data_IF_491960079763
#
_entry.id   IF_491960079763
#
_cell.length_a   1.000
_cell.length_b   1.000
_cell.length_c   1.000
_cell.angle_alpha   90.00
_cell.angle_beta   90.00
_cell.angle_gamma   90.00
#
_symmetry.space_group_name_H-M   'P 1'
#
loop_
_entity.id
_entity.type
_entity.pdbx_description
1 polymer ?
#
# COMPACT_ATOMS: atom_id res chain seq x y z
N UNK A 1 -4.92 2.54 6.18
CA UNK A 1 -5.54 2.59 4.80
C UNK A 1 -5.72 4.16 4.53
N UNK A 2 -5.43 4.90 2.97
CA UNK A 2 -5.22 5.85 2.42
C UNK A 2 -6.94 6.60 2.54
N UNK A 3 -8.23 5.89 3.17
CA UNK A 3 -9.29 6.01 2.66
C UNK A 3 -9.83 6.79 4.30
N UNK A 4 -9.02 6.55 5.04
CA UNK A 4 -9.82 7.18 6.26
C UNK A 4 -8.72 7.73 7.54
N UNK A 5 -8.67 9.12 7.53
CA UNK A 5 -7.92 10.12 8.23
C UNK A 5 -7.82 9.81 9.70
N UNK A 6 -9.29 8.83 10.48
CA UNK A 6 -9.04 8.24 11.58
C UNK A 6 -9.56 6.90 12.08
N UNK A 7 -9.72 6.35 12.56
CA UNK A 7 -10.03 4.80 13.33
C UNK A 7 -11.17 4.41 12.72
N UNK A 8 -12.48 5.48 12.73
CA UNK A 8 -13.80 5.17 12.15
C UNK A 8 -13.44 5.35 10.60
N UNK A 9 -13.44 6.65 10.49
CA UNK A 9 -13.15 6.93 9.05
C UNK A 9 -11.88 5.41 8.40
N UNK A 10 -11.58 4.66 9.11
CA UNK A 10 -11.15 3.43 7.98
C UNK A 10 -11.41 2.54 8.26
N UNK A 11 -12.73 2.02 9.44
CA UNK A 11 -14.05 0.96 9.48
C UNK A 11 -15.08 1.76 8.13
N UNK A 12 -15.44 3.04 8.42
CA UNK A 12 -16.49 3.68 7.18
C UNK A 12 -16.04 3.27 5.94
N UNK A 13 -14.86 3.20 5.50
CA UNK A 13 -14.27 3.19 4.21
C UNK A 13 -14.46 1.78 4.35
N UNK A 14 -13.88 0.41 4.78
CA UNK A 14 -14.62 -0.82 4.83
C UNK A 14 -15.92 -1.16 4.46
N UNK A 15 -17.19 -0.97 5.09
CA UNK A 15 -18.12 -0.93 4.89
C UNK A 15 -18.87 0.01 4.38
N UNK A 16 -18.71 0.73 3.44
CA UNK A 16 -18.46 1.23 2.13
C UNK A 16 -18.03 0.53 0.93
N UNK A 17 -17.53 -0.45 1.06
CA UNK A 17 -17.31 -1.22 -0.02
C UNK A 17 -17.91 -3.31 0.40
N UNK A 18 -18.73 -2.80 1.84
CA UNK A 18 -19.23 -3.96 2.14
C UNK A 18 -18.18 -4.76 2.81
N UNK A 19 -17.01 -4.75 3.21
CA UNK A 19 -16.31 -5.03 4.13
C UNK A 19 -16.45 -4.86 5.37
N UNK A 20 -17.74 -6.25 5.96
CA UNK A 20 -17.90 -5.55 7.83
C UNK A 20 -17.25 -6.52 8.29
N UNK A 21 -17.98 -6.78 9.80
CA UNK A 21 -17.75 -7.97 10.61
C UNK A 21 -18.44 -9.15 10.23
N UNK A 22 -19.60 -9.39 10.10
CA UNK A 22 -20.52 -10.32 10.04
C UNK A 22 -20.17 -10.98 8.07
N UNK A 23 -19.88 -10.20 7.49
CA UNK A 23 -19.23 -10.02 6.02
C UNK A 23 -18.04 -10.77 6.40
N UNK A 24 -16.89 -10.80 6.97
CA UNK A 24 -15.77 -11.29 6.89
C UNK A 24 -15.49 -12.04 8.14
N UNK A 25 -16.72 -12.27 9.25
CA UNK A 25 -16.26 -13.18 10.19
C UNK A 25 -15.31 -13.18 11.35
N UNK A 26 -14.62 -12.29 11.23
CA UNK A 26 -14.08 -11.95 12.26
C UNK A 26 -13.74 -10.39 12.33
N UNK A 27 -13.31 -9.59 13.90
CA UNK A 27 -13.52 -8.37 13.95
C UNK A 27 -12.45 -7.89 13.40
N UNK A 28 -13.12 -6.27 13.03
CA UNK A 28 -12.14 -5.08 12.16
C UNK A 28 -11.89 -4.26 13.51
N UNK A 29 -10.60 -4.70 13.52
CA UNK A 29 -9.86 -3.64 14.40
C UNK A 29 -9.07 -2.61 13.90
N UNK A 30 -9.27 -1.30 14.10
CA UNK A 30 -9.02 -0.23 13.63
C UNK A 30 -8.25 1.09 15.14
N UNK A 31 -7.16 1.67 14.55
CA UNK A 31 -6.33 2.45 15.26
C UNK A 31 -5.37 3.46 14.94
N UNK A 32 -4.92 4.66 14.70
CA UNK A 32 -3.78 5.66 15.03
C UNK A 32 -2.72 5.27 15.46
N UNK A 33 -2.62 4.74 16.12
CA UNK A 33 -1.59 3.63 17.00
C UNK A 33 -0.51 3.17 16.60
N UNK A 34 0.92 3.77 16.71
CA UNK A 34 1.80 2.73 15.98
C UNK A 34 3.09 2.75 17.35
N UNK A 35 3.66 1.69 16.34
CA UNK A 35 4.85 0.94 16.91
C UNK A 35 6.02 1.47 16.24
N UNK A 36 7.31 1.98 17.05
CA UNK A 36 8.64 2.87 16.15
C UNK A 36 9.45 1.41 16.52
N UNK A 37 9.59 0.41 14.77
CA UNK A 37 10.20 -0.62 15.01
C UNK A 37 11.52 -0.54 14.78
N UNK A 38 12.01 0.93 14.55
CA UNK A 38 13.77 1.06 14.54
C UNK A 38 13.38 2.36 13.46
N UNK A 39 15.14 2.17 13.25
CA UNK A 39 15.44 3.43 12.31
C UNK A 39 16.25 2.71 11.12
N UNK A 40 15.83 3.85 10.15
CA UNK A 40 16.60 4.16 8.48
C UNK A 40 18.17 4.75 8.96
N UNK A 41 19.39 3.98 8.19
CA UNK A 41 20.42 5.13 8.39
C UNK A 41 20.83 6.20 8.20
N UNK A 42 19.76 7.11 7.55
CA UNK A 42 19.29 8.54 7.74
C UNK A 42 18.77 9.14 9.05
N UNK A 43 18.55 8.30 10.03
CA UNK A 43 17.93 8.42 11.14
C UNK A 43 16.47 8.49 11.41
N UNK A 44 15.75 8.30 9.97
CA UNK A 44 14.56 8.31 9.50
C UNK A 44 13.47 7.45 10.83
N UNK A 45 12.78 7.36 11.43
CA UNK A 45 11.88 5.90 12.08
C UNK A 45 10.85 5.79 11.23
N UNK A 46 10.92 4.56 11.42
CA UNK A 46 9.74 3.40 10.75
C UNK A 46 8.91 3.24 11.87
N UNK A 47 7.59 3.29 11.27
CA UNK A 47 6.06 3.28 12.32
C UNK A 47 5.43 1.96 11.24
N UNK A 48 4.77 0.77 12.33
CA UNK A 48 4.05 0.47 12.24
C UNK A 48 2.48 0.35 13.19
N UNK A 49 1.18 0.06 12.28
CA UNK A 49 0.01 0.01 12.78
C UNK A 49 0.37 -1.35 13.84
N UNK A 50 -0.26 -0.65 15.54
CA UNK A 50 -0.19 -1.31 17.20
C UNK A 50 -0.70 -2.40 16.80
N UNK A 51 -1.93 -2.98 16.52
CA UNK A 51 -2.63 -3.98 15.60
C UNK A 51 -2.00 -4.89 15.03
N UNK A 52 -1.23 -4.18 14.22
CA UNK A 52 -0.84 -5.60 13.33
C UNK A 52 0.63 -6.05 13.45
N UNK A 53 1.55 -5.26 14.48
CA UNK A 53 2.53 -5.80 15.34
C UNK A 53 2.39 -6.54 16.40
N UNK A 54 1.49 -6.26 16.89
CA UNK A 54 0.81 -7.38 17.92
C UNK A 54 0.15 -8.57 17.82
N UNK A 55 -0.22 -8.66 16.14
CA UNK A 55 -0.95 -9.99 16.00
C UNK A 55 0.44 -10.96 15.76
N UNK A 56 -0.16 -12.40 15.52
CA UNK A 56 0.59 -13.77 15.23
C UNK A 56 1.08 -13.37 14.06
N UNK A 57 0.80 -13.16 13.28
CA UNK A 57 0.94 -12.99 11.50
C UNK A 57 0.29 -12.02 10.94
N UNK A 58 1.17 -11.44 10.06
CA UNK A 58 0.54 -10.41 9.05
C UNK A 58 0.15 -11.12 7.55
N UNK A 59 -0.99 -10.54 6.94
CA UNK A 59 -1.19 -10.58 5.49
C UNK A 59 -1.51 -9.01 5.00
N UNK A 60 -0.97 -8.77 4.06
CA UNK A 60 -0.64 -7.87 3.40
C UNK A 60 -1.80 -7.79 2.20
N UNK A 61 -2.58 -6.97 1.78
CA UNK A 61 -3.34 -6.98 1.05
C UNK A 61 -3.38 -5.78 0.31
N UNK A 62 -3.24 -5.48 -1.41
CA UNK A 62 -3.82 -4.10 -1.89
C UNK A 62 -3.84 -3.59 -3.46
N UNK A 63 -4.22 -3.11 -3.50
CA UNK A 63 -4.36 -2.90 -5.37
C UNK A 63 -3.13 -2.31 -5.58
N UNK A 64 -2.11 -3.37 -6.48
CA UNK A 64 -1.39 -2.81 -7.56
C UNK A 64 -1.93 -1.92 -8.80
N UNK A 65 -1.16 -0.78 -8.81
CA UNK A 65 -1.36 0.10 -9.42
C UNK A 65 -0.23 1.43 -10.03
N UNK A 66 -0.59 2.18 -10.90
CA UNK A 66 0.19 3.39 -11.61
C UNK A 66 -0.07 4.42 -10.13
N UNK A 67 0.72 4.72 -9.92
CA UNK A 67 0.88 5.93 -8.83
C UNK A 67 0.54 7.57 -9.89
N UNK A 68 -0.69 8.63 -8.93
CA UNK A 68 -0.58 9.53 -9.94
C UNK A 68 0.28 10.58 -9.87
N UNK A 69 1.36 10.43 -8.43
CA UNK A 69 2.28 11.65 -8.94
C UNK A 69 3.48 11.22 -9.39
N UNK A 70 3.93 9.89 -9.13
CA UNK A 70 5.52 9.82 -9.40
C UNK A 70 5.57 8.19 -10.25
N UNK A 71 6.41 7.84 -10.74
CA UNK A 71 6.77 6.60 -11.28
C UNK A 71 8.22 5.95 -11.18
N UNK A 72 7.80 4.55 -10.69
CA UNK A 72 9.06 3.49 -10.60
C UNK A 72 8.80 2.23 -10.28
N UNK A 73 9.95 1.60 -10.00
CA UNK A 73 9.15 -0.28 -9.98
C UNK A 73 8.69 -0.37 -8.51
N UNK A 74 8.28 0.40 -8.03
CA UNK A 74 7.29 0.34 -6.91
C UNK A 74 6.71 1.49 -6.88
N UNK A 75 5.17 1.60 -7.01
CA UNK A 75 3.62 2.67 -6.99
C UNK A 75 3.03 2.39 -6.08
N UNK A 76 2.07 2.40 -6.18
CA UNK A 76 0.53 2.10 -5.45
C UNK A 76 0.89 0.30 -5.66
N UNK A 77 0.98 -0.47 -4.24
CA UNK A 77 1.12 -1.58 -4.29
C UNK A 77 1.32 -2.04 -2.78
N UNK A 78 2.01 -3.64 -2.78
CA UNK A 78 2.00 -4.18 -1.01
C UNK A 78 3.34 -3.52 -0.13
N UNK A 79 4.12 -2.93 -0.89
CA UNK A 79 5.00 -2.05 -0.34
C UNK A 79 4.72 -1.15 0.40
N UNK A 80 4.10 -0.30 -0.58
CA UNK A 80 2.99 0.90 0.10
C UNK A 80 2.46 0.39 1.07
N UNK A 81 1.44 -0.14 0.85
CA UNK A 81 0.32 -0.76 2.03
C UNK A 81 1.11 -1.07 3.11
N UNK A 82 2.06 -1.77 3.34
CA UNK A 82 3.37 -1.85 4.67
C UNK A 82 3.71 -0.51 4.98
N UNK A 83 4.45 0.34 4.11
CA UNK A 83 4.60 1.23 4.47
C UNK A 83 3.74 2.55 5.02
N UNK A 84 2.73 2.87 4.20
CA UNK A 84 1.77 3.74 4.13
C UNK A 84 0.63 3.07 5.22
N UNK A 85 0.41 2.59 4.12
CA UNK A 85 -1.20 1.62 5.06
C UNK A 85 -0.97 1.19 6.35
N UNK A 86 0.16 0.45 6.62
CA UNK A 86 0.50 0.02 8.06
C UNK A 86 1.44 1.75 8.92
N UNK A 87 2.09 2.29 8.45
CA UNK A 87 2.49 3.25 8.96
C UNK A 87 1.84 4.31 9.76
N UNK A 88 0.46 4.08 9.16
CA UNK A 88 -1.08 5.29 9.30
C UNK A 88 0.16 6.54 9.05
N UNK A 89 -0.60 7.79 10.00
CA UNK A 89 -0.09 8.78 9.56
C UNK A 89 1.23 8.98 9.98
N UNK A 90 1.58 8.70 11.02
CA UNK A 90 2.89 9.00 11.51
C UNK A 90 4.03 8.88 10.13
N UNK A 91 3.36 7.27 10.07
CA UNK A 91 4.73 6.86 8.88
C UNK A 91 4.66 7.25 7.73
N UNK A 92 3.43 7.73 6.93
CA UNK A 92 3.21 8.87 5.76
C UNK A 92 3.84 9.77 5.99
N UNK A 93 3.84 11.02 7.28
CA UNK A 93 4.53 11.84 7.81
C UNK A 93 5.99 11.81 7.25
N UNK A 94 6.79 11.08 8.29
CA UNK A 94 8.12 10.56 7.97
C UNK A 94 8.40 10.32 6.72
N UNK A 95 7.62 9.68 5.62
CA UNK A 95 7.74 9.43 4.56
C UNK A 95 8.14 10.50 3.43
N UNK A 96 6.89 11.57 3.85
CA UNK A 96 6.67 12.46 2.54
C UNK A 96 7.85 13.88 3.31
N UNK A 97 8.44 13.63 4.29
CA UNK A 97 9.22 14.94 4.64
C UNK A 97 10.39 15.29 3.50
N UNK A 98 10.69 14.28 2.88
CA UNK A 98 11.94 14.33 1.86
C UNK A 98 10.84 14.58 0.53
N UNK A 99 9.89 14.58 -0.09
CA UNK A 99 8.88 14.92 -1.08
C UNK A 99 8.72 13.53 -1.57
N UNK A 100 7.62 14.03 -2.77
CA UNK A 100 6.95 12.42 -3.24
C UNK A 100 7.93 11.92 -3.89
N UNK A 101 9.07 12.80 -4.64
CA UNK A 101 10.39 12.24 -5.58
C UNK A 101 10.99 11.01 -5.22
N UNK A 102 11.29 11.39 -4.13
CA UNK A 102 12.17 10.20 -3.50
C UNK A 102 11.02 9.05 -2.90
N UNK A 103 9.87 9.02 -2.55
CA UNK A 103 8.69 8.57 -2.03
C UNK A 103 8.76 6.72 -2.63
N UNK A 104 9.65 6.73 -4.23
CA UNK A 104 9.22 5.42 -5.02
C UNK A 104 10.63 4.59 -4.68
N UNK A 105 11.58 5.63 -4.74
CA UNK A 105 13.28 4.75 -3.69
C UNK A 105 13.12 4.21 -2.47
N UNK A 106 12.47 5.22 -1.49
CA UNK A 106 12.40 4.95 -0.17
C UNK A 106 11.33 3.96 0.33
N UNK A 107 10.49 3.72 -0.88
CA UNK A 107 9.26 2.50 -0.63
C UNK A 107 9.71 1.29 -0.34
N UNK A 108 10.98 1.02 -1.09
CA UNK A 108 11.49 -1.12 -0.87
C UNK A 108 12.44 -0.80 0.61
N UNK A 109 12.98 0.28 0.51
CA UNK A 109 14.20 0.38 1.86
C UNK A 109 13.03 -0.16 3.19
N UNK A 110 11.69 1.31 2.95
CA UNK A 110 11.01 0.65 4.27
C UNK A 110 10.58 -0.48 4.50
N UNK A 111 9.85 -0.79 3.34
CA UNK A 111 9.46 -2.24 3.21
C UNK A 111 10.00 -3.31 3.72
N UNK A 112 11.03 -3.15 3.46
CA UNK A 112 12.12 -4.16 4.04
C UNK A 112 12.63 -4.25 5.24
N UNK A 113 12.65 -2.52 5.99
CA UNK A 113 12.97 -2.86 7.52
C UNK A 113 11.47 -3.46 8.37
N UNK A 114 10.75 -3.25 7.36
CA UNK A 114 9.07 -3.36 7.97
C UNK A 114 9.43 -4.87 8.40
N UNK A 115 9.55 -5.35 6.84
CA UNK A 115 9.47 -7.11 6.65
C UNK A 115 10.20 -8.15 7.43
N UNK A 116 11.75 -6.99 7.78
CA UNK A 116 12.65 -8.06 8.77
C UNK A 116 12.82 -7.96 10.20
N UNK A 117 11.47 -6.64 10.49
CA UNK A 117 11.42 -6.39 11.63
C UNK A 117 9.87 -6.63 12.50
N UNK A 118 8.67 -7.46 11.43
CA UNK A 118 7.48 -7.28 12.08
C UNK A 118 7.23 -9.37 11.48
N UNK A 119 6.10 -9.27 11.57
CA UNK A 119 5.40 -10.77 11.37
C UNK A 119 4.64 -10.88 9.97
N UNK A 120 5.11 -10.13 9.19
CA UNK A 120 4.46 -10.22 7.70
C UNK A 120 5.11 -11.18 7.39
N UNK A 121 4.03 -12.43 6.53
CA UNK A 121 4.05 -13.47 6.35
C UNK A 121 4.01 -13.62 4.35
N UNK A 122 2.86 -12.60 4.08
CA UNK A 122 2.61 -13.05 2.87
C UNK A 122 1.78 -11.43 2.26
N UNK A 123 2.11 -10.38 1.04
CA UNK A 123 1.24 -10.02 0.61
C UNK A 123 0.27 -10.37 -1.04
N UNK A 124 -1.14 -10.12 -1.14
CA UNK A 124 -1.96 -10.41 -1.62
C UNK A 124 -2.29 -8.85 -2.47
N UNK A 125 -1.63 -9.39 -3.77
CA UNK A 125 -1.70 -7.99 -4.95
C UNK A 125 -2.52 -8.43 -6.20
N UNK A 126 -3.28 -7.17 -5.96
CA UNK A 126 -4.21 -7.26 -6.81
C UNK A 126 -3.92 -6.33 -8.12
N UNK A 127 -4.81 -6.98 -9.12
CA UNK A 127 -4.48 -5.95 -10.26
C UNK A 127 -5.79 -5.45 -10.95
N UNK A 128 -6.32 -4.27 -11.55
CA UNK A 128 -7.22 -4.32 -12.50
C UNK A 128 -7.19 -3.55 -13.56
N UNK A 129 -8.11 -4.08 -14.55
CA UNK A 129 -8.24 -3.57 -15.90
C UNK A 129 -8.86 -2.18 -15.79
N UNK A 130 -8.87 -1.71 -16.91
CA UNK A 130 -9.65 -0.28 -17.55
C UNK A 130 -11.34 -0.08 -17.38
N UNK A 131 -11.30 -0.84 -16.77
CA UNK A 131 -13.30 -1.50 -16.11
C UNK A 131 -13.11 -1.15 -14.77
N UNK A 132 -12.02 -1.28 -13.82
CA UNK A 132 -11.71 -1.45 -12.40
C UNK A 132 -12.12 -2.62 -11.75
N UNK A 133 -11.82 -4.03 -13.01
CA UNK A 133 -12.57 -5.02 -12.70
C UNK A 133 -11.24 -5.61 -12.13
N UNK A 134 -11.15 -6.79 -11.29
CA UNK A 134 -10.15 -7.10 -10.49
C UNK A 134 -10.04 -8.31 -11.82
N UNK A 135 -8.34 -8.61 -12.30
CA UNK A 135 -7.93 -9.29 -13.55
C UNK A 135 -6.83 -9.88 -12.98
N UNK A 136 -5.93 -9.29 -12.30
CA UNK A 136 -4.74 -10.62 -11.54
C UNK A 136 -4.92 -10.37 -10.25
N UNK A 137 -4.83 -11.35 -10.05
CA UNK A 137 -4.61 -11.91 -8.26
C UNK A 137 -3.22 -12.66 -8.26
N UNK A 138 -2.33 -12.24 -7.09
CA UNK A 138 -0.84 -12.94 -7.07
C UNK A 138 -1.05 -12.99 -5.18
N UNK A 139 -0.46 -14.49 -4.79
CA UNK A 139 0.09 -14.60 -3.61
C UNK A 139 1.94 -14.20 -3.77
N UNK A 140 2.16 -13.76 -3.01
CA UNK A 140 3.71 -13.40 -2.71
C UNK A 140 4.24 -13.48 -1.17
N UNK A 141 5.34 -14.82 -0.87
CA UNK A 141 5.41 -14.60 0.55
C UNK A 141 6.53 -13.49 0.35
N UNK A 142 6.51 -13.08 2.20
CA UNK A 142 7.70 -11.87 2.82
C UNK A 142 8.47 -11.36 1.56
N UNK A 143 9.28 -13.00 1.36
CA UNK A 143 10.54 -12.78 0.71
C UNK A 143 10.99 -12.39 -0.64
N UNK A 144 9.92 -12.62 -1.19
CA UNK A 144 9.44 -12.33 -2.55
C UNK A 144 8.58 -11.46 -3.37
N UNK A 145 7.72 -10.87 -2.24
CA UNK A 145 7.43 -9.15 -2.19
C UNK A 145 8.16 -8.40 -2.95
N UNK A 146 9.41 -7.96 -2.79
CA UNK A 146 10.50 -7.11 -3.14
C UNK A 146 11.13 -7.30 -4.45
N UNK A 147 10.65 -8.73 -4.83
CA UNK A 147 11.42 -9.24 -6.20
C UNK A 147 9.88 -9.45 -7.78
N UNK A 148 8.75 -9.94 -6.54
CA UNK A 148 7.80 -9.81 -7.65
C UNK A 148 6.96 -8.73 -7.66
N UNK A 149 6.90 -7.53 -6.92
CA UNK A 149 5.71 -6.65 -7.04
C UNK A 149 5.98 -5.70 -8.29
N UNK A 150 7.71 -5.40 -8.81
CA UNK A 150 7.78 -4.65 -9.39
C UNK A 150 7.41 -5.27 -11.09
N UNK A 151 7.34 -6.69 -11.35
CA UNK A 151 6.65 -7.24 -12.33
C UNK A 151 5.56 -7.50 -12.35
N UNK A 152 4.55 -7.12 -11.15
CA UNK A 152 3.21 -7.58 -10.98
C UNK A 152 2.58 -6.28 -10.95
N UNK A 153 3.19 -5.17 -11.21
CA UNK A 153 3.20 -3.73 -11.37
C UNK A 153 3.14 -2.99 -12.79
N UNK A 154 3.87 -4.09 -13.65
CA UNK A 154 4.30 -3.73 -14.73
C UNK A 154 2.73 -4.46 -15.73
N UNK A 155 2.84 -6.08 -15.79
CA UNK A 155 1.47 -6.71 -15.74
C UNK A 155 0.12 -5.78 -15.69
N UNK A 156 0.27 -5.28 -14.21
CA UNK A 156 -0.99 -4.31 -14.23
C UNK A 156 -1.29 -3.43 -14.97
N UNK A 157 -0.30 -2.10 -15.36
CA UNK A 157 0.17 -0.96 -16.38
C UNK A 157 -0.23 -1.61 -17.72
N UNK A 158 -0.41 -2.89 -18.06
CA UNK A 158 -0.71 -2.84 -19.74
C UNK A 158 -2.10 -2.98 -19.20
N UNK A 159 -2.85 -3.41 -18.58
CA UNK A 159 -4.49 -3.50 -18.78
C UNK A 159 -5.18 -2.53 -17.87
N UNK A 160 -4.39 -1.13 -17.47
CA UNK A 160 -5.33 -0.04 -17.26
C UNK A 160 -5.85 0.86 -18.47
N UNK A 161 -6.37 1.72 -17.82
CA UNK A 161 -7.28 2.51 -18.73
C UNK A 161 -5.89 3.48 -19.04
N UNK A 162 -6.05 3.76 -20.87
CA UNK A 162 -5.12 4.28 -21.57
C UNK A 162 -5.40 5.85 -21.98
N UNK A 163 -4.90 6.75 -21.90
CA UNK A 163 -5.34 7.98 -22.79
C UNK A 163 -4.17 7.79 -24.08
N UNK A 164 -4.91 7.52 -25.43
CA UNK A 164 -4.19 7.30 -26.88
C UNK A 164 -3.48 8.37 -27.22
N UNK A 165 -3.29 9.48 -26.61
CA UNK A 165 -3.27 10.74 -27.70
C UNK A 165 -2.04 11.24 -27.14
N UNK A 166 -1.00 11.15 -27.67
CA UNK A 166 0.06 11.70 -27.24
C UNK A 166 0.47 12.97 -27.11
N UNK A 167 -0.31 13.83 -27.64
CA UNK A 167 -0.21 15.71 -27.52
C UNK A 167 -1.61 15.55 -27.44
N UNK A 168 -1.93 16.14 -26.05
CA UNK A 168 -3.18 16.71 -25.90
C UNK A 168 -2.97 18.55 -25.18
N UNK A 169 -3.83 19.31 -26.00
CA UNK A 169 -4.05 21.15 -25.90
C UNK A 169 -4.87 21.44 -24.92
N UNK A 170 -5.87 20.10 -25.08
CA UNK A 170 -7.32 20.35 -23.69
C UNK A 170 -7.57 19.10 -23.29
N UNK A 171 -7.90 19.09 -21.99
CA UNK A 171 -8.34 17.55 -21.90
C UNK A 171 -9.44 17.81 -20.73
N UNK A 172 -11.08 17.57 -21.00
CA UNK A 172 -11.84 17.79 -20.29
C UNK A 172 -11.98 16.30 -19.77
N UNK A 173 -12.62 16.24 -18.13
CA UNK A 173 -12.73 15.41 -17.36
C UNK A 173 -13.91 15.29 -16.80
N UNK A 174 -14.95 14.74 -16.84
CA UNK A 174 -16.21 14.87 -15.94
C UNK A 174 -15.83 13.71 -15.15
#
# INVERSE_FOLDING_TARGET
SHGGATAEGQVETLTGYGVTEDFLGCPIKSSMDTVEIGRLDNGQPVYVDKYAYEADGIILCGRVKAHTAFRGPYESGVCKMAVIGMGKQKGAEAVHRDGFYELGKMLPIIAKKIFDNTKVMAGLALGENAFDQTCLIESMLVEEILDKEPDFLRRTKERLGKIYFDNIDVLVVE
#
